data_IF_562811330386
#
_entry.id   IF_562811330386
#
_cell.length_a   1.000
_cell.length_b   1.000
_cell.length_c   1.000
_cell.angle_alpha   90.00
_cell.angle_beta   90.00
_cell.angle_gamma   90.00
#
_symmetry.space_group_name_H-M   'P 1'
#
loop_
_entity.id
_entity.type
_entity.pdbx_description
1 polymer ?
#
# COMPACT_ATOMS: atom_id res chain seq x y z
N UNK A 1 -54.14 14.94 45.14
CA UNK A 1 -54.34 14.28 43.56
C UNK A 1 -54.16 12.81 44.05
N UNK A 2 -53.19 12.49 44.75
CA UNK A 2 -52.72 11.16 44.90
C UNK A 2 -53.71 10.05 45.37
N UNK A 3 -54.78 10.86 46.42
CA UNK A 3 -55.72 10.35 47.09
C UNK A 3 -57.07 10.04 46.10
N UNK A 4 -57.25 10.72 44.98
CA UNK A 4 -58.30 10.40 43.84
C UNK A 4 -57.70 10.14 42.96
N UNK A 5 -55.88 9.61 42.06
CA UNK A 5 -55.48 8.66 42.20
C UNK A 5 -55.88 7.16 42.51
N UNK A 6 -55.69 6.84 44.09
CA UNK A 6 -55.65 5.67 44.67
C UNK A 6 -57.00 5.20 44.14
N UNK A 7 -57.69 6.06 44.39
CA UNK A 7 -59.78 5.79 44.68
C UNK A 7 -59.69 5.40 42.90
N UNK A 8 -59.23 5.91 41.92
CA UNK A 8 -59.66 5.76 40.40
C UNK A 8 -59.20 4.21 40.50
N UNK A 9 -57.76 4.43 40.89
CA UNK A 9 -57.27 2.58 40.82
C UNK A 9 -57.87 1.47 41.35
N UNK A 10 -58.31 2.00 42.62
CA UNK A 10 -59.20 1.20 43.33
C UNK A 10 -60.71 0.45 42.68
N UNK A 11 -60.89 1.82 42.13
CA UNK A 11 -62.27 1.08 41.16
C UNK A 11 -62.15 0.37 40.02
N UNK A 12 -60.94 1.14 39.64
CA UNK A 12 -60.98 0.50 38.01
C UNK A 12 -60.46 -0.86 37.99
N UNK A 13 -59.80 -1.78 39.29
CA UNK A 13 -58.94 -3.11 39.85
C UNK A 13 -60.50 -3.48 40.22
N UNK A 14 -61.45 -3.17 40.76
CA UNK A 14 -62.31 -3.62 41.33
C UNK A 14 -63.95 -4.00 40.35
N UNK A 15 -63.28 -3.20 38.68
CA UNK A 15 -64.39 -3.31 38.17
C UNK A 15 -63.84 -4.43 36.68
N UNK A 16 -62.41 -4.49 36.74
CA UNK A 16 -61.82 -5.39 35.90
C UNK A 16 -61.42 -6.53 36.01
N UNK A 17 -60.75 -7.40 37.40
CA UNK A 17 -60.50 -8.19 38.34
C UNK A 17 -61.97 -8.26 39.65
N UNK A 18 -62.72 -8.97 39.33
CA UNK A 18 -63.57 -9.22 40.64
C UNK A 18 -62.95 -10.32 41.67
N UNK A 19 -63.02 -9.72 42.57
CA UNK A 19 -62.41 -10.90 43.83
C UNK A 19 -62.55 -12.16 43.76
N UNK A 20 -62.66 -12.54 43.10
CA UNK A 20 -62.70 -14.25 42.77
C UNK A 20 -61.20 -14.63 42.47
N UNK A 21 -60.12 -13.96 41.90
CA UNK A 21 -58.67 -14.44 41.71
C UNK A 21 -57.79 -14.07 42.96
N UNK A 22 -58.59 -13.47 44.04
CA UNK A 22 -57.38 -13.68 45.51
C UNK A 22 -58.39 -14.83 46.32
N UNK A 23 -59.66 -14.78 46.01
CA UNK A 23 -59.87 -16.50 46.82
C UNK A 23 -59.34 -17.31 46.31
N UNK A 24 -59.14 -18.00 44.96
CA UNK A 24 -58.62 -18.89 44.68
C UNK A 24 -57.20 -19.42 44.60
N UNK A 25 -55.96 -18.26 45.55
CA UNK A 25 -55.55 -18.19 45.46
C UNK A 25 -53.97 -18.71 47.04
N UNK A 26 -53.54 -19.62 47.48
CA UNK A 26 -53.11 -20.10 48.35
C UNK A 26 -52.71 -19.18 49.37
N UNK A 27 -52.48 -18.90 50.53
CA UNK A 27 -51.63 -17.77 51.40
C UNK A 27 -50.35 -17.62 51.07
N UNK A 28 -49.46 -18.14 50.96
CA UNK A 28 -48.25 -18.59 50.48
C UNK A 28 -48.24 -17.57 49.21
N UNK A 29 -48.73 -17.63 48.51
CA UNK A 29 -48.90 -16.96 47.16
C UNK A 29 -49.28 -15.57 47.46
N UNK A 30 -50.48 -15.57 48.36
CA UNK A 30 -50.45 -14.33 48.65
C UNK A 30 -49.52 -13.40 49.73
N UNK A 31 -48.64 -13.84 50.10
CA UNK A 31 -47.86 -13.26 50.63
C UNK A 31 -46.18 -13.35 49.63
N UNK A 32 -46.41 -14.26 48.82
CA UNK A 32 -45.13 -13.69 47.76
C UNK A 32 -45.61 -12.27 47.16
N UNK A 33 -46.97 -12.17 46.89
CA UNK A 33 -47.29 -10.97 45.92
C UNK A 33 -47.15 -9.82 46.69
N UNK A 34 -47.54 -10.01 47.82
CA UNK A 34 -47.21 -8.68 48.81
C UNK A 34 -46.40 -8.34 49.33
N UNK A 35 -45.22 -9.03 49.29
CA UNK A 35 -43.58 -8.94 49.27
C UNK A 35 -43.05 -8.28 48.07
N UNK A 36 -43.53 -8.97 46.31
CA UNK A 36 -43.04 -8.25 45.50
C UNK A 36 -43.81 -7.00 45.51
N UNK A 37 -45.26 -6.61 45.92
CA UNK A 37 -46.00 -5.44 45.64
C UNK A 37 -45.06 -4.32 46.66
N UNK A 38 -44.69 -4.66 48.08
CA UNK A 38 -43.90 -4.00 48.79
C UNK A 38 -42.14 -3.68 48.25
N UNK A 39 -41.61 -4.85 47.62
CA UNK A 39 -40.51 -4.12 46.96
C UNK A 39 -40.38 -3.43 46.06
N UNK A 40 -41.63 -3.54 44.75
CA UNK A 40 -41.77 -2.74 43.58
C UNK A 40 -41.96 -1.27 44.28
N UNK A 41 -43.07 -1.08 45.47
CA UNK A 41 -43.47 0.12 46.07
C UNK A 41 -42.06 1.29 46.22
N UNK A 42 -40.99 0.05 47.44
CA UNK A 42 -39.78 1.07 47.54
C UNK A 42 -39.30 1.10 46.64
N UNK A 43 -38.69 0.73 45.32
CA UNK A 43 -38.70 1.28 44.57
C UNK A 43 -38.84 2.42 43.41
N UNK A 44 -40.09 2.41 43.80
CA UNK A 44 -41.02 3.90 43.39
C UNK A 44 -40.58 4.68 44.60
N UNK A 45 -40.89 4.34 45.09
CA UNK A 45 -40.58 5.62 46.26
C UNK A 45 -38.93 6.16 46.35
N UNK A 46 -38.25 5.54 45.83
CA UNK A 46 -36.46 5.40 45.87
C UNK A 46 -36.29 6.10 44.33
N UNK A 47 -36.99 5.80 43.26
CA UNK A 47 -37.24 6.66 42.09
C UNK A 47 -37.92 8.14 42.41
N UNK A 48 -38.95 8.02 43.24
CA UNK A 48 -39.32 9.47 43.33
C UNK A 48 -38.72 10.40 44.10
N UNK A 49 -37.85 9.77 45.22
CA UNK A 49 -36.60 10.58 46.05
C UNK A 49 -36.05 11.21 44.86
N UNK A 50 -35.52 10.18 43.93
CA UNK A 50 -34.22 10.51 43.21
C UNK A 50 -34.75 11.97 42.24
N UNK A 51 -35.99 11.73 41.79
CA UNK A 51 -36.68 12.86 41.33
C UNK A 51 -36.97 14.05 42.14
N UNK A 52 -36.99 13.89 43.07
CA UNK A 52 -37.06 15.05 44.21
C UNK A 52 -36.16 15.92 44.03
N UNK A 53 -34.64 15.00 44.47
CA UNK A 53 -33.58 15.66 44.91
C UNK A 53 -33.28 16.26 43.14
N UNK A 54 -33.58 15.94 42.07
CA UNK A 54 -33.21 16.27 40.66
C UNK A 54 -33.59 18.07 40.53
N UNK A 55 -35.23 17.62 41.02
CA UNK A 55 -35.86 19.04 40.78
C UNK A 55 -35.28 19.65 41.80
N UNK A 56 -35.15 19.69 43.37
CA UNK A 56 -34.87 20.70 44.26
C UNK A 56 -32.82 21.01 43.59
N UNK A 57 -32.30 20.40 42.95
CA UNK A 57 -30.85 20.61 42.55
C UNK A 57 -30.52 21.35 41.36
N UNK A 58 -31.92 21.37 40.87
CA UNK A 58 -32.01 22.11 39.52
C UNK A 58 -32.78 23.46 39.33
N UNK A 59 -33.90 23.44 40.86
CA UNK A 59 -34.86 24.23 40.68
C UNK A 59 -34.18 26.10 41.42
N UNK A 60 -32.92 25.72 41.82
CA UNK A 60 -32.25 27.27 42.16
C UNK A 60 -32.73 28.13 41.43
N UNK A 61 -32.70 27.88 40.03
CA UNK A 61 -32.94 29.10 38.57
C UNK A 61 -34.41 29.57 38.82
N UNK A 62 -35.56 28.93 39.27
CA UNK A 62 -37.06 29.68 38.98
C UNK A 62 -37.10 30.16 40.39
N UNK A 63 -36.80 30.32 41.32
CA UNK A 63 -36.91 31.26 42.70
C UNK A 63 -36.33 32.25 42.34
N UNK A 64 -35.30 32.59 41.62
CA UNK A 64 -34.78 33.82 41.47
C UNK A 64 -36.03 34.50 40.01
N UNK A 65 -36.41 33.87 39.71
CA UNK A 65 -37.70 33.94 38.48
C UNK A 65 -39.26 34.51 39.00
N UNK A 66 -39.84 33.75 40.10
CA UNK A 66 -40.81 34.60 41.22
C UNK A 66 -40.77 35.83 41.73
N UNK A 67 -39.34 35.82 42.71
CA UNK A 67 -39.02 36.94 43.20
C UNK A 67 -38.63 38.38 42.33
N UNK A 68 -38.59 38.67 41.04
CA UNK A 68 -38.65 39.11 39.64
C UNK A 68 -40.36 39.95 39.74
N UNK A 69 -41.28 39.05 39.35
CA UNK A 69 -42.55 39.52 39.07
C UNK A 69 -43.30 39.65 40.30
N UNK A 70 -42.98 40.14 41.48
CA UNK A 70 -43.56 40.36 42.54
C UNK A 70 -43.22 42.13 42.69
N UNK A 71 -41.93 42.37 42.26
CA UNK A 71 -42.02 44.05 42.13
C UNK A 71 -42.57 44.85 41.33
N UNK A 72 -43.55 44.23 40.38
CA UNK A 72 -43.72 45.21 39.52
C UNK A 72 -45.10 45.12 38.91
N UNK A 73 -45.69 44.68 40.24
CA UNK A 73 -47.14 44.73 40.24
C UNK A 73 -48.00 45.62 41.37
N UNK A 74 -47.25 46.60 41.83
CA UNK A 74 -47.52 47.40 42.42
C UNK A 74 -47.88 48.64 42.23
N UNK A 75 -48.04 49.12 40.74
CA UNK A 75 -49.20 50.10 40.05
C UNK A 75 -49.81 49.42 38.95
N UNK A 76 -50.80 50.48 38.80
CA UNK A 76 -52.04 51.11 37.73
C UNK A 76 -53.00 49.70 37.66
N UNK A 77 -54.37 50.22 38.52
CA UNK A 77 -55.74 49.90 38.37
C UNK A 77 -56.33 49.24 36.52
N UNK A 78 -57.32 48.44 36.74
CA UNK A 78 -58.47 48.32 35.93
C UNK A 78 -58.95 47.57 34.54
N UNK A 79 -59.58 47.00 34.60
CA UNK A 79 -60.40 46.75 33.22
C UNK A 79 -59.70 45.35 32.31
N UNK A 80 -60.10 44.82 32.49
CA UNK A 80 -60.09 43.21 31.70
C UNK A 80 -60.55 42.35 31.65
N UNK A 81 -61.81 41.67 31.69
CA UNK A 81 -62.65 40.37 31.59
C UNK A 81 -61.57 39.34 30.40
N UNK A 82 -60.82 38.52 30.82
CA UNK A 82 -59.94 37.48 30.05
C UNK A 82 -61.07 35.83 30.24
N UNK A 83 -61.78 36.03 29.38
CA UNK A 83 -62.10 34.88 29.11
C UNK A 83 -61.36 33.74 29.62
N UNK A 84 -61.04 32.62 31.11
CA UNK A 84 -60.32 31.28 31.19
C UNK A 84 -61.09 30.44 29.46
N UNK A 85 -60.30 30.09 28.80
CA UNK A 85 -60.23 29.51 27.80
C UNK A 85 -60.00 27.85 29.14
N UNK A 86 -60.72 26.46 28.36
CA UNK A 86 -60.72 25.54 29.37
C UNK A 86 -59.26 24.70 29.28
N UNK A 87 -59.18 24.81 30.23
CA UNK A 87 -58.05 23.63 30.34
C UNK A 87 -58.06 22.42 30.23
N UNK A 88 -57.91 21.99 29.05
CA UNK A 88 -57.36 20.76 28.24
C UNK A 88 -57.09 19.66 29.40
N UNK A 89 -57.66 18.71 30.19
CA UNK A 89 -57.09 17.91 30.83
C UNK A 89 -56.10 16.99 29.90
N UNK A 90 -56.31 16.92 28.52
CA UNK A 90 -55.08 16.28 27.82
C UNK A 90 -53.75 16.41 27.36
N UNK A 91 -53.79 17.98 27.95
CA UNK A 91 -52.44 18.52 28.09
C UNK A 91 -51.48 17.68 29.75
N UNK A 92 -51.95 17.67 30.68
CA UNK A 92 -51.97 16.85 31.91
C UNK A 92 -51.09 15.78 31.72
N UNK A 93 -51.62 14.87 30.77
CA UNK A 93 -51.34 13.87 30.29
C UNK A 93 -50.28 13.34 29.63
N UNK A 94 -49.72 14.81 28.60
CA UNK A 94 -48.23 14.98 27.98
C UNK A 94 -47.32 15.26 29.30
N UNK A 95 -47.59 15.35 29.94
CA UNK A 95 -46.63 15.73 31.18
C UNK A 95 -45.96 15.03 32.03
N UNK A 96 -46.01 13.69 31.58
CA UNK A 96 -45.40 12.79 31.79
C UNK A 96 -44.07 12.52 31.27
N UNK A 97 -42.88 12.82 31.99
CA UNK A 97 -41.26 12.15 31.58
C UNK A 97 -41.57 10.45 30.92
N UNK A 98 -40.99 10.66 29.39
CA UNK A 98 -40.76 9.40 28.69
C UNK A 98 -39.72 8.62 29.63
N UNK A 99 -40.05 6.90 29.14
CA UNK A 99 -38.93 6.42 29.72
C UNK A 99 -37.55 6.77 29.35
N UNK A 100 -37.29 7.47 28.17
CA UNK A 100 -35.63 8.36 28.33
C UNK A 100 -35.38 8.81 29.01
N UNK A 101 -36.30 10.11 29.09
CA UNK A 101 -35.99 11.03 30.01
C UNK A 101 -36.13 10.96 31.94
N UNK A 102 -36.77 9.69 31.91
CA UNK A 102 -36.57 9.18 33.69
C UNK A 102 -35.51 8.72 33.77
N UNK A 103 -35.04 7.51 32.75
CA UNK A 103 -33.73 7.05 32.88
C UNK A 103 -32.44 8.57 32.82
N UNK A 104 -32.42 9.24 32.00
CA UNK A 104 -31.52 10.25 31.88
C UNK A 104 -31.57 10.93 33.22
N UNK A 105 -32.67 11.37 33.84
CA UNK A 105 -32.40 12.18 35.04
C UNK A 105 -32.06 11.27 36.18
N UNK A 106 -32.57 9.96 35.99
CA UNK A 106 -31.76 9.20 37.45
C UNK A 106 -30.39 8.84 37.27
N UNK A 107 -29.81 8.60 35.70
CA UNK A 107 -28.65 8.55 35.66
C UNK A 107 -28.12 10.12 36.23
N UNK A 108 -28.51 11.06 35.97
CA UNK A 108 -27.56 12.44 36.28
C UNK A 108 -27.68 12.43 37.80
N UNK A 109 -28.82 12.08 38.16
CA UNK A 109 -28.40 11.75 39.92
C UNK A 109 -27.80 10.69 40.53
N UNK A 110 -27.59 9.87 39.63
CA UNK A 110 -26.83 8.60 39.89
C UNK A 110 -25.38 9.26 40.14
N UNK A 111 -24.84 10.13 39.55
CA UNK A 111 -23.66 10.52 38.98
C UNK A 111 -23.25 11.74 39.96
N UNK A 112 -24.38 12.56 40.54
CA UNK A 112 -24.12 13.88 41.56
C UNK A 112 -24.20 12.89 42.96
N UNK A 113 -24.78 11.39 43.18
CA UNK A 113 -24.67 11.07 44.35
C UNK A 113 -23.54 10.35 44.25
N UNK A 114 -22.72 9.93 43.69
CA UNK A 114 -21.13 9.18 42.88
C UNK A 114 -20.19 10.45 43.59
N UNK A 115 -20.74 11.97 42.68
CA UNK A 115 -19.81 12.78 43.31
C UNK A 115 -19.65 13.40 44.60
N UNK A 116 -21.00 13.45 45.70
CA UNK A 116 -21.31 13.66 46.73
C UNK A 116 -20.71 12.90 47.65
N UNK A 117 -20.35 11.52 47.41
CA UNK A 117 -19.53 10.22 48.07
C UNK A 117 -18.27 10.33 47.78
N UNK A 118 -17.87 10.61 46.77
CA UNK A 118 -16.48 11.07 46.31
C UNK A 118 -15.66 12.26 47.03
N UNK A 119 -16.74 13.13 46.95
CA UNK A 119 -16.59 14.11 48.01
C UNK A 119 -16.42 14.20 49.85
N UNK A 120 -16.94 13.52 50.28
CA UNK A 120 -17.09 12.93 51.78
C UNK A 120 -15.92 12.13 51.99
N UNK A 121 -15.85 11.41 51.22
CA UNK A 121 -14.88 10.34 51.64
C UNK A 121 -13.64 11.46 51.44
N UNK A 122 -13.04 12.36 50.18
CA UNK A 122 -11.68 13.02 50.67
C UNK A 122 -11.95 13.74 51.67
N UNK A 123 -13.13 14.51 52.03
CA UNK A 123 -13.09 15.12 53.34
C UNK A 123 -12.49 14.06 54.93
N UNK A 124 -12.99 13.05 54.58
CA UNK A 124 -13.55 12.49 55.54
C UNK A 124 -11.64 11.61 55.85
N UNK A 125 -11.10 11.22 54.89
CA UNK A 125 -9.81 10.99 54.21
C UNK A 125 -8.94 12.34 54.99
N UNK A 126 -8.75 13.38 54.70
CA UNK A 126 -8.23 14.50 55.20
C UNK A 126 -8.19 14.84 56.70
N UNK A 127 -9.53 14.66 57.39
CA UNK A 127 -9.94 14.91 58.27
C UNK A 127 -9.04 13.94 59.06
N UNK A 128 -8.84 12.32 58.76
CA UNK A 128 -8.49 11.48 59.67
C UNK A 128 -7.09 11.10 59.59
N UNK A 129 -6.57 12.11 58.68
CA UNK A 129 -5.38 12.08 58.59
C UNK A 129 -4.93 13.62 59.66
N UNK A 130 -5.27 14.23 59.20
CA UNK A 130 -5.23 15.38 60.66
C UNK A 130 -4.94 15.02 61.92
N UNK A 131 -6.43 14.29 62.32
CA UNK A 131 -6.23 13.47 63.67
C UNK A 131 -5.02 12.82 63.81
N UNK A 132 -4.29 11.88 62.88
CA UNK A 132 -3.38 10.77 62.90
C UNK A 132 -2.27 11.73 63.36
N UNK A 133 -2.08 12.98 62.48
CA UNK A 133 -1.20 13.41 62.91
C UNK A 133 -0.98 14.49 63.99
N UNK A 134 -2.20 15.02 64.32
CA UNK A 134 -1.85 15.59 66.09
C UNK A 134 -1.62 13.99 66.98
N UNK A 135 -2.58 12.77 66.81
CA UNK A 135 -2.43 11.98 67.74
C UNK A 135 -0.24 11.94 67.92
N UNK A 136 0.44 11.80 66.43
CA UNK A 136 1.66 11.56 66.26
C UNK A 136 2.69 12.46 67.36
N UNK A 137 1.76 14.08 66.99
CA UNK A 137 2.60 14.93 67.41
C UNK A 137 2.36 14.67 69.77
N UNK A 138 0.93 14.41 69.51
CA UNK A 138 0.90 14.33 70.97
C UNK A 138 1.96 13.81 71.90
N UNK A 139 1.97 12.29 71.17
CA UNK A 139 2.64 10.88 71.30
C UNK A 139 4.53 11.11 71.47
N UNK A 140 4.40 12.05 71.08
CA UNK A 140 5.98 12.49 70.82
C UNK A 140 6.23 13.61 71.98
N UNK A 141 5.04 14.81 72.14
CA UNK A 141 5.17 15.74 73.09
C UNK A 141 5.10 14.89 74.92
N UNK A 142 4.59 14.01 74.83
CA UNK A 142 4.23 12.91 75.66
C UNK A 142 5.83 12.58 76.42
N UNK A 143 6.34 11.76 75.13
CA UNK A 143 7.46 11.05 75.45
C UNK A 143 8.71 12.29 75.60
N UNK A 144 8.71 13.61 75.54
CA UNK A 144 9.41 14.58 75.24
C UNK A 144 9.67 14.93 76.55
N UNK A 145 8.06 15.03 77.51
CA UNK A 145 7.65 15.45 78.89
C UNK A 145 8.26 14.46 79.80
N UNK A 146 8.11 13.24 79.69
CA UNK A 146 8.46 11.90 80.22
C UNK A 146 10.05 11.62 80.29
N UNK A 147 10.49 12.16 79.35
CA UNK A 147 12.04 12.36 79.00
C UNK A 147 12.65 13.31 79.69
N UNK A 148 12.06 14.31 80.11
CA UNK A 148 12.47 15.70 80.55
C UNK A 148 12.57 15.74 82.34
N UNK A 149 10.85 15.20 82.68
CA UNK A 149 10.29 14.74 84.02
C UNK A 149 11.50 13.77 84.40
N UNK A 150 12.28 12.81 83.95
CA UNK A 150 13.03 11.71 84.29
C UNK A 150 14.39 12.41 84.61
N UNK A 151 15.07 13.02 83.29
CA UNK A 151 15.61 13.87 83.58
C UNK A 151 16.41 14.58 84.68
N UNK A 152 14.87 15.58 85.11
CA UNK A 152 14.72 16.37 86.17
C UNK A 152 15.20 15.68 87.22
N UNK A 153 13.81 14.52 88.00
CA UNK A 153 14.27 13.47 88.68
C UNK A 153 15.77 12.95 89.34
N UNK A 154 16.62 12.62 88.03
CA UNK A 154 17.49 11.71 88.70
C UNK A 154 18.31 13.00 88.95
N UNK A 155 18.52 14.59 88.34
CA UNK A 155 19.34 15.29 88.49
C UNK A 155 18.89 16.04 89.92
N UNK A 156 18.19 16.09 90.04
CA UNK A 156 17.21 16.55 91.58
C UNK A 156 16.94 16.29 92.68
N UNK A 157 16.34 14.94 92.06
CA UNK A 157 15.87 14.48 93.48
C UNK A 157 16.32 12.95 93.50
N UNK A 158 16.91 11.92 92.91
CA UNK A 158 18.14 10.94 92.83
C UNK A 158 18.89 11.34 93.87
N UNK A 159 19.64 12.26 93.17
CA UNK A 159 21.31 13.09 93.11
C UNK A 159 21.33 13.67 94.72
N UNK A 160 20.31 13.51 95.27
CA UNK A 160 20.59 13.86 96.74
C UNK A 160 20.98 14.98 97.44
N UNK A 161 20.25 16.71 98.03
CA UNK A 161 20.75 17.18 98.53
C UNK A 161 20.56 17.67 99.91
N UNK A 162 21.45 17.39 100.95
CA UNK A 162 21.27 17.83 102.09
C UNK A 162 20.82 19.39 102.21
N UNK A 163 20.86 19.83 103.22
CA UNK A 163 19.84 21.16 103.37
C UNK A 163 21.21 22.58 103.26
N UNK A 164 22.19 21.92 103.07
CA UNK A 164 23.68 23.21 102.97
C UNK A 164 23.96 23.23 101.43
N UNK A 165 23.03 23.11 100.71
CA UNK A 165 23.66 22.81 98.89
C UNK A 165 22.78 24.05 97.99
N UNK A 166 22.33 24.90 98.61
CA UNK A 166 21.77 26.34 98.17
C UNK A 166 21.83 27.18 96.75
N UNK A 167 23.18 27.26 96.69
CA UNK A 167 24.01 28.28 95.94
C UNK A 167 23.81 27.11 94.39
N UNK A 168 24.56 26.17 94.82
CA UNK A 168 24.75 24.64 94.08
C UNK A 168 23.67 24.42 93.24
N UNK A 169 22.61 24.32 93.71
CA UNK A 169 21.39 23.91 93.34
C UNK A 169 20.90 24.83 92.29
N UNK A 170 21.08 26.13 92.55
CA UNK A 170 20.58 27.52 91.15
C UNK A 170 21.18 27.07 90.12
N UNK A 171 22.80 27.23 90.56
CA UNK A 171 23.78 26.74 89.14
C UNK A 171 22.97 25.71 88.32
N UNK A 172 23.28 24.17 89.46
CA UNK A 172 22.39 22.80 88.23
C UNK A 172 21.56 23.24 87.54
N UNK A 173 20.57 23.92 88.14
CA UNK A 173 19.19 24.29 87.28
C UNK A 173 19.49 25.46 86.60
N UNK A 174 20.15 26.26 86.49
CA UNK A 174 20.34 26.96 85.01
C UNK A 174 20.69 26.55 84.02
N UNK A 175 22.13 25.69 84.50
CA UNK A 175 22.75 24.95 83.77
C UNK A 175 21.42 23.55 82.61
N UNK A 176 20.67 22.99 83.48
CA UNK A 176 19.52 22.35 82.90
C UNK A 176 18.90 22.77 82.02
N UNK A 177 18.42 24.17 82.25
CA UNK A 177 17.66 25.10 81.58
C UNK A 177 18.47 25.31 80.13
N UNK A 178 19.67 25.78 80.41
CA UNK A 178 20.07 26.83 78.98
C UNK A 178 20.51 24.93 77.93
N UNK A 179 21.03 23.77 78.69
CA UNK A 179 21.20 22.77 78.09
C UNK A 179 20.26 22.12 77.26
N UNK A 180 18.69 22.49 78.30
CA UNK A 180 17.68 21.96 77.46
C UNK A 180 16.95 22.99 76.41
N UNK A 181 17.66 24.64 76.65
CA UNK A 181 17.19 25.09 75.32
C UNK A 181 18.14 24.86 73.71
N UNK A 182 19.53 24.50 74.49
CA UNK A 182 19.86 24.33 73.29
C UNK A 182 19.66 22.56 72.34
N UNK A 183 19.00 22.29 73.03
CA UNK A 183 18.15 20.67 72.61
C UNK A 183 17.49 20.58 71.88
N UNK A 184 16.55 22.30 72.42
CA UNK A 184 15.41 21.87 71.58
C UNK A 184 15.84 23.10 70.07
N UNK A 185 16.99 24.20 70.50
CA UNK A 185 17.61 25.03 69.04
C UNK A 185 18.37 23.48 67.97
N UNK A 186 19.00 22.49 68.44
CA UNK A 186 19.12 21.75 67.49
C UNK A 186 18.08 20.78 66.83
N UNK A 187 16.73 20.28 68.07
CA UNK A 187 15.58 20.06 66.77
C UNK A 187 14.72 20.76 66.10
N UNK A 188 14.79 22.06 66.38
CA UNK A 188 14.55 23.45 65.11
C UNK A 188 14.97 23.13 63.92
N UNK A 189 16.38 23.28 64.57
CA UNK A 189 17.45 22.91 62.78
C UNK A 189 17.02 21.70 62.20
N UNK A 190 17.43 20.65 62.94
CA UNK A 190 16.98 19.30 61.75
C UNK A 190 15.60 19.49 61.66
N UNK A 191 14.24 19.65 62.25
CA UNK A 191 13.05 19.70 61.33
C UNK A 191 12.84 20.98 60.38
N UNK A 192 14.15 22.06 60.83
CA UNK A 192 13.75 23.44 59.67
C UNK A 192 14.54 22.57 57.87
N UNK A 193 15.33 21.86 58.44
CA UNK A 193 16.34 20.95 57.14
C UNK A 193 15.32 20.06 56.47
N UNK A 194 14.60 18.84 57.36
CA UNK A 194 13.62 17.98 57.57
C UNK A 194 12.63 18.54 56.07
N UNK A 195 12.27 19.91 56.53
CA UNK A 195 10.90 20.58 56.09
C UNK A 195 10.99 21.09 54.72
N UNK A 196 12.50 21.57 54.77
CA UNK A 196 13.17 21.93 52.91
C UNK A 196 13.32 20.67 52.35
N UNK A 197 13.60 19.35 52.79
CA UNK A 197 13.87 18.05 51.96
C UNK A 197 12.37 17.86 51.37
N UNK A 198 11.50 17.72 52.48
CA UNK A 198 10.22 17.53 51.94
C UNK A 198 9.52 18.38 50.99
N UNK A 199 9.80 19.62 50.86
CA UNK A 199 9.51 20.55 50.13
C UNK A 199 9.60 20.36 48.88
N UNK A 200 10.65 19.91 48.86
CA UNK A 200 11.73 19.28 47.48
C UNK A 200 11.43 18.54 46.91
N UNK A 201 11.08 17.45 47.99
CA UNK A 201 10.80 15.95 47.55
C UNK A 201 9.01 16.37 46.52
N UNK A 202 8.17 17.11 47.47
CA UNK A 202 6.66 17.64 46.78
C UNK A 202 6.72 18.14 45.65
N UNK A 203 7.87 19.42 45.90
CA UNK A 203 7.75 19.52 43.93
C UNK A 203 8.24 18.75 43.13
N UNK A 204 9.08 17.96 43.59
CA UNK A 204 9.54 15.98 42.18
C UNK A 204 8.57 15.74 41.83
N UNK A 205 7.38 15.27 43.03
CA UNK A 205 6.43 14.65 42.73
C UNK A 205 4.90 15.17 41.67
N UNK A 206 5.06 16.31 42.33
CA UNK A 206 4.05 17.32 41.85
C UNK A 206 4.56 17.28 40.12
N UNK A 207 5.93 17.58 40.15
CA UNK A 207 6.30 17.64 38.47
C UNK A 207 5.82 16.21 37.76
N UNK A 208 6.40 15.41 38.60
CA UNK A 208 6.17 14.25 37.92
C UNK A 208 4.72 13.89 37.40
N UNK A 209 4.16 14.01 38.51
CA UNK A 209 2.29 13.94 37.93
C UNK A 209 1.65 14.64 37.14
N UNK A 210 2.24 16.13 36.41
CA UNK A 210 2.09 16.67 35.78
C UNK A 210 2.81 16.68 34.20
N UNK A 211 3.96 15.72 34.30
CA UNK A 211 4.77 15.20 33.14
C UNK A 211 3.72 13.78 32.70
N UNK A 212 3.35 13.15 33.62
CA UNK A 212 2.60 11.94 33.05
C UNK A 212 1.47 12.55 32.85
N UNK A 213 0.84 13.56 32.90
CA UNK A 213 -0.60 14.04 32.95
C UNK A 213 -0.67 14.69 31.46
N UNK A 214 0.53 15.34 30.94
CA UNK A 214 0.87 16.05 29.85
C UNK A 214 1.12 14.54 28.95
N UNK A 215 1.79 13.54 29.18
CA UNK A 215 2.17 12.53 28.65
C UNK A 215 0.22 11.70 28.30
N UNK A 216 -0.16 11.57 29.06
CA UNK A 216 -1.38 10.65 29.43
C UNK A 216 -2.54 11.78 28.04
N UNK A 217 -2.44 12.97 28.29
CA UNK A 217 -3.42 13.90 27.31
C UNK A 217 -2.97 13.47 25.91
N UNK A 218 -1.14 13.58 26.05
CA UNK A 218 -1.12 13.27 24.45
C UNK A 218 -1.64 11.69 23.78
N UNK A 219 -2.01 11.07 24.58
CA UNK A 219 -2.67 9.72 24.01
C UNK A 219 -4.06 8.90 24.56
N UNK A 220 -5.21 9.70 24.13
CA UNK A 220 -6.36 9.45 24.42
C UNK A 220 -6.89 8.09 23.60
N UNK A 221 -8.12 7.19 24.43
CA UNK A 221 -8.37 6.12 23.56
C UNK A 221 -8.77 6.43 22.05
N UNK A 222 -8.75 7.52 21.95
CA UNK A 222 -10.05 7.76 20.24
C UNK A 222 -8.55 8.12 19.51
N UNK A 223 -7.20 8.41 19.93
CA UNK A 223 -6.16 8.23 19.16
C UNK A 223 -5.60 7.12 19.07
N UNK A 224 -5.58 6.27 19.60
CA UNK A 224 -5.50 4.67 19.42
C UNK A 224 -6.34 3.92 18.79
N UNK A 225 -7.64 4.55 18.39
CA UNK A 225 -8.36 3.86 17.57
C UNK A 225 -8.42 4.67 15.99
N UNK A 226 -8.10 5.97 15.92
CA UNK A 226 -7.59 6.54 14.70
C UNK A 226 -6.29 6.04 14.47
N UNK A 227 -5.13 5.41 15.23
CA UNK A 227 -4.20 5.03 14.92
C UNK A 227 -4.89 3.37 14.27
N UNK A 228 -5.66 2.79 14.77
CA UNK A 228 -5.99 1.46 13.90
C UNK A 228 -6.85 1.63 12.84
N UNK A 229 -7.45 2.33 12.92
CA UNK A 229 -7.91 2.95 11.70
C UNK A 229 -7.12 3.28 10.27
N UNK A 230 -6.15 4.06 10.60
CA UNK A 230 -5.14 4.86 9.83
C UNK A 230 -4.32 3.51 9.46
N UNK A 231 -3.99 2.75 9.90
CA UNK A 231 -2.97 1.39 10.05
C UNK A 231 -3.98 0.45 9.01
N UNK A 232 -5.19 0.51 9.33
CA UNK A 232 -5.77 -0.39 8.48
C UNK A 232 -6.12 -0.09 7.37
N UNK A 233 -6.40 1.20 6.78
CA UNK A 233 -6.54 1.92 5.63
C UNK A 233 -5.06 1.56 5.08
N UNK A 234 -3.74 1.85 5.44
CA UNK A 234 -2.65 1.65 4.85
C UNK A 234 -2.52 0.05 4.84
N UNK A 235 -2.91 -0.62 5.25
CA UNK A 235 -2.70 -2.01 4.66
C UNK A 235 -3.47 -2.39 3.72
N UNK A 236 -4.93 -1.49 3.82
CA UNK A 236 -5.72 -1.83 2.61
C UNK A 236 -5.15 -0.98 1.13
N UNK A 237 -4.64 -0.06 1.45
CA UNK A 237 -4.02 0.65 0.24
C UNK A 237 -2.71 -0.45 -0.15
N UNK A 238 -1.89 -0.66 0.65
CA UNK A 238 -0.74 -1.50 0.40
C UNK A 238 -1.35 -3.05 -0.49
N UNK A 239 -2.26 -3.87 -0.19
CA UNK A 239 -2.97 -4.77 -0.46
C UNK A 239 -3.71 -4.09 -2.21
N UNK A 240 -4.28 -3.24 -2.17
CA UNK A 240 -4.75 -2.69 -3.71
C UNK A 240 -3.95 -2.61 -4.35
N UNK A 241 -2.14 -2.03 -4.19
CA UNK A 241 -1.27 -1.90 -4.76
C UNK A 241 -0.39 -3.03 -5.00
N UNK A 242 -0.53 -3.75 -4.24
CA UNK A 242 0.21 -5.17 -4.64
C UNK A 242 -0.76 -5.99 -5.44
N UNK A 243 -2.00 -6.15 -5.67
CA UNK A 243 -2.90 -6.61 -6.62
C UNK A 243 -2.57 -6.14 -8.27
N UNK A 244 -2.43 -4.62 -8.18
CA UNK A 244 -2.00 -4.03 -9.37
C UNK A 244 -0.64 -4.54 -9.73
N UNK A 245 0.20 -4.38 -8.87
CA UNK A 245 1.45 -4.79 -9.35
C UNK A 245 1.77 -6.42 -9.74
N UNK A 246 0.34 -7.80 -9.20
CA UNK A 246 0.69 -8.52 -9.92
C UNK A 246 -0.16 -8.54 -11.11
N UNK A 247 -0.95 -7.85 -11.32
CA UNK A 247 -2.08 -7.72 -12.33
C UNK A 247 -1.08 -7.15 -14.03
N UNK A 248 -0.19 -6.30 -13.56
CA UNK A 248 0.69 -5.66 -14.08
C UNK A 248 1.66 -6.69 -14.50
N UNK A 249 2.75 -7.42 -14.10
CA UNK A 249 3.62 -8.29 -14.34
C UNK A 249 2.54 -9.85 -14.91
N UNK A 250 1.71 -9.65 -14.88
CA UNK A 250 0.90 -11.44 -15.75
C UNK A 250 0.70 -10.61 -16.98
N UNK A 251 0.47 -8.90 -17.09
CA UNK A 251 0.35 -8.28 -18.64
C UNK A 251 1.59 -8.46 -19.32
N UNK A 252 3.00 -7.73 -18.62
CA UNK A 252 4.42 -8.28 -18.98
C UNK A 252 4.11 -9.00 -19.17
N UNK A 253 4.03 -10.17 -18.90
CA UNK A 253 4.72 -11.65 -19.01
C UNK A 253 3.94 -12.22 -20.01
N UNK A 254 2.33 -12.15 -20.49
CA UNK A 254 1.54 -12.11 -22.06
C UNK A 254 2.51 -11.40 -22.92
N UNK A 255 3.04 -9.92 -22.51
CA UNK A 255 3.56 -9.10 -23.41
C UNK A 255 4.81 -9.68 -24.22
N UNK A 256 5.62 -10.41 -23.00
CA UNK A 256 6.75 -10.80 -23.01
C UNK A 256 6.72 -11.90 -24.06
N UNK A 257 6.10 -13.28 -23.80
CA UNK A 257 5.42 -14.05 -24.58
C UNK A 257 5.32 -14.20 -26.33
N UNK A 258 4.06 -12.97 -26.17
CA UNK A 258 4.04 -12.44 -27.90
C UNK A 258 5.54 -12.02 -28.26
N UNK A 259 6.08 -11.01 -27.77
CA UNK A 259 7.30 -10.50 -28.00
C UNK A 259 8.46 -11.58 -28.75
N UNK A 260 8.81 -12.63 -27.73
CA UNK A 260 9.58 -14.04 -27.54
C UNK A 260 9.13 -14.47 -29.43
N UNK A 261 7.52 -14.63 -29.61
CA UNK A 261 7.10 -15.53 -30.45
C UNK A 261 7.29 -14.81 -31.63
N UNK A 262 7.19 -13.49 -31.49
CA UNK A 262 7.74 -12.26 -33.15
C UNK A 262 9.01 -12.73 -33.15
N UNK A 263 10.11 -12.61 -32.27
CA UNK A 263 11.23 -12.63 -32.91
C UNK A 263 11.65 -13.92 -33.20
N UNK A 264 10.84 -15.12 -33.00
CA UNK A 264 11.42 -16.27 -33.70
C UNK A 264 10.89 -16.44 -34.75
N UNK A 265 9.78 -15.94 -35.01
CA UNK A 265 9.13 -15.63 -36.78
C UNK A 265 10.20 -14.81 -37.59
N UNK A 266 10.32 -13.67 -36.71
CA UNK A 266 11.73 -12.62 -37.74
C UNK A 266 12.97 -13.35 -37.74
N UNK A 267 13.29 -13.90 -36.90
CA UNK A 267 15.05 -15.03 -37.17
C UNK A 267 14.64 -15.99 -38.31
N UNK A 268 13.18 -16.38 -38.22
CA UNK A 268 12.99 -17.61 -39.11
C UNK A 268 12.44 -17.09 -40.70
N UNK A 269 12.13 -15.66 -40.66
CA UNK A 269 11.81 -15.07 -41.59
C UNK A 269 13.92 -14.60 -42.27
N UNK A 270 14.30 -14.10 -41.43
CA UNK A 270 15.65 -13.91 -41.23
C UNK A 270 16.80 -14.85 -42.36
N UNK A 271 16.29 -16.00 -41.78
CA UNK A 271 16.87 -17.30 -42.09
C UNK A 271 16.03 -17.43 -43.64
N UNK A 272 14.99 -17.73 -43.75
CA UNK A 272 14.57 -17.98 -45.11
C UNK A 272 14.67 -17.08 -46.34
N UNK A 273 14.82 -15.75 -46.33
CA UNK A 273 15.87 -14.63 -47.05
C UNK A 273 16.78 -15.18 -47.23
N UNK A 274 18.32 -15.00 -46.54
CA UNK A 274 19.27 -15.75 -46.55
C UNK A 274 19.35 -16.94 -47.48
N UNK A 275 18.31 -18.00 -47.00
CA UNK A 275 18.27 -19.15 -48.04
C UNK A 275 18.13 -18.61 -49.54
N UNK A 276 16.44 -18.23 -49.47
CA UNK A 276 16.27 -17.50 -51.33
C UNK A 276 17.48 -16.70 -51.62
N UNK A 277 18.41 -15.76 -51.51
CA UNK A 277 19.50 -15.41 -51.74
C UNK A 277 20.44 -16.03 -52.43
N UNK A 278 20.72 -17.22 -51.43
CA UNK A 278 21.68 -18.51 -51.97
C UNK A 278 21.09 -19.02 -53.38
N UNK A 279 19.62 -19.25 -53.22
CA UNK A 279 19.49 -19.87 -54.16
C UNK A 279 18.99 -19.15 -55.61
N UNK A 280 19.00 -17.56 -55.10
CA UNK A 280 19.10 -17.16 -56.52
C UNK A 280 20.63 -16.85 -56.70
N UNK A 281 21.38 -16.84 -56.12
CA UNK A 281 23.34 -16.45 -56.94
C UNK A 281 23.25 -18.02 -57.01
N UNK A 282 22.84 -18.94 -57.04
CA UNK A 282 22.73 -20.01 -57.64
C UNK A 282 22.22 -20.24 -59.23
N UNK A 283 21.19 -19.89 -58.42
CA UNK A 283 20.41 -19.45 -59.89
C UNK A 283 20.96 -19.41 -61.08
N UNK A 284 21.46 -17.83 -60.76
CA UNK A 284 21.83 -16.65 -61.59
C UNK A 284 23.74 -17.16 -61.97
N UNK A 285 24.15 -18.07 -61.59
CA UNK A 285 25.18 -18.90 -62.05
C UNK A 285 25.11 -20.08 -62.81
N UNK A 286 24.15 -20.59 -62.54
CA UNK A 286 23.33 -21.58 -63.75
C UNK A 286 23.01 -21.31 -64.55
N UNK A 287 22.58 -20.40 -65.01
CA UNK A 287 21.81 -18.88 -65.96
C UNK A 287 22.85 -18.61 -66.82
N UNK A 288 24.08 -18.18 -66.12
CA UNK A 288 25.45 -17.61 -66.61
C UNK A 288 26.17 -18.40 -67.34
N UNK A 289 26.38 -19.63 -66.55
CA UNK A 289 26.99 -21.40 -67.55
C UNK A 289 25.87 -21.43 -68.64
N UNK A 290 24.73 -21.67 -68.64
CA UNK A 290 24.03 -22.07 -69.85
C UNK A 290 23.58 -21.01 -71.26
N UNK A 291 24.02 -19.90 -70.64
CA UNK A 291 24.63 -18.53 -71.91
C UNK A 291 25.64 -18.61 -72.33
N UNK A 292 27.27 -19.05 -71.52
CA UNK A 292 27.98 -19.15 -72.10
C UNK A 292 28.01 -20.28 -72.89
N UNK A 293 27.68 -21.34 -72.71
CA UNK A 293 27.37 -22.90 -73.50
C UNK A 293 26.69 -22.17 -74.41
N UNK A 294 25.35 -21.96 -74.31
CA UNK A 294 24.38 -21.76 -75.43
C UNK A 294 25.24 -20.97 -76.93
N UNK A 295 26.48 -19.66 -76.23
CA UNK A 295 27.34 -18.81 -77.48
C UNK A 295 27.93 -20.20 -78.21
N UNK A 296 28.38 -21.26 -77.03
CA UNK A 296 28.90 -22.12 -78.24
C UNK A 296 28.84 -22.65 -78.82
N UNK A 297 27.37 -23.62 -78.89
CA UNK A 297 26.38 -24.39 -79.02
C UNK A 297 26.00 -23.88 -80.59
N UNK A 298 26.12 -22.18 -80.39
CA UNK A 298 25.51 -21.74 -81.60
C UNK A 298 26.66 -21.64 -82.50
N UNK A 299 27.88 -21.08 -82.31
CA UNK A 299 28.74 -21.34 -83.01
C UNK A 299 29.35 -22.55 -83.76
N UNK A 300 29.38 -23.96 -82.79
CA UNK A 300 29.27 -25.05 -83.60
C UNK A 300 28.36 -25.44 -84.66
N UNK A 301 27.27 -25.00 -83.98
CA UNK A 301 26.35 -25.36 -85.45
C UNK A 301 25.89 -24.62 -86.49
N UNK A 302 26.75 -23.05 -86.22
CA UNK A 302 26.71 -22.42 -87.37
C UNK A 302 28.20 -23.19 -88.09
N UNK A 303 29.32 -23.20 -87.49
CA UNK A 303 30.36 -24.45 -87.89
C UNK A 303 29.92 -25.54 -89.01
N UNK A 304 29.17 -26.01 -88.22
CA UNK A 304 28.99 -27.82 -88.70
C UNK A 304 27.90 -27.37 -89.78
N UNK A 305 26.92 -26.50 -90.09
CA UNK A 305 25.99 -25.82 -90.72
C UNK A 305 26.93 -25.20 -91.85
N UNK A 306 27.92 -24.77 -92.25
CA UNK A 306 28.82 -24.36 -92.90
C UNK A 306 29.43 -25.24 -93.51
N UNK A 307 30.07 -26.60 -92.66
CA UNK A 307 30.71 -27.62 -93.28
C UNK A 307 29.88 -28.36 -93.96
N UNK A 308 28.31 -28.61 -93.22
CA UNK A 308 27.03 -29.41 -94.15
C UNK A 308 26.81 -28.94 -95.50
N UNK A 309 26.83 -27.20 -95.64
CA UNK A 309 26.58 -27.06 -96.60
C UNK A 309 27.74 -27.12 -97.85
N UNK A 310 29.14 -27.82 -97.10
CA UNK A 310 30.23 -27.33 -98.25
C UNK A 310 30.24 -28.62 -98.56
N UNK A 311 29.98 -29.94 -97.49
CA UNK A 311 29.81 -31.20 -98.12
C UNK A 311 28.58 -31.33 -99.01
N UNK A 312 27.05 -31.08 -99.01
CA UNK A 312 26.12 -31.18 -100.03
C UNK A 312 26.61 -29.96 -101.45
N UNK A 313 27.67 -29.21 -101.30
CA UNK A 313 28.25 -28.74 -102.10
C UNK A 313 28.83 -29.38 -103.31
N UNK A 314 30.00 -30.10 -102.16
CA UNK A 314 30.93 -31.38 -102.85
C UNK A 314 30.02 -32.54 -103.38
N UNK A 315 28.92 -32.65 -102.79
CA UNK A 315 27.81 -33.97 -102.97
C UNK A 315 27.13 -33.93 -104.41
N UNK A 316 26.81 -32.14 -104.36
CA UNK A 316 26.08 -31.77 -105.78
C UNK A 316 27.29 -31.93 -106.85
N UNK A 317 28.41 -31.57 -106.88
CA UNK A 317 29.64 -31.53 -107.94
C UNK A 317 30.16 -32.63 -107.70
N UNK A 318 29.98 -33.31 -107.20
CA UNK A 318 30.64 -34.69 -107.85
C UNK A 318 29.67 -35.50 -108.74
N UNK A 319 29.96 -35.15 -109.84
CA UNK A 319 29.04 -36.01 -111.04
C UNK A 319 30.25 -37.02 -111.51
N UNK A 320 30.23 -38.44 -111.21
CA UNK A 320 30.88 -39.64 -111.93
C UNK A 320 30.12 -39.71 -113.45
N UNK A 321 31.23 -39.28 -114.30
CA UNK A 321 30.44 -40.36 -115.78
C UNK A 321 29.89 -41.44 -115.74
N UNK A 322 28.59 -41.66 -115.96
CA UNK A 322 28.78 -43.03 -116.54
C UNK A 322 29.59 -43.76 -116.91
N UNK A 323 29.61 -44.92 -116.81
CA UNK A 323 30.83 -46.00 -116.97
C UNK A 323 30.86 -46.10 -119.13
N UNK A 324 30.22 -45.88 -119.64
CA UNK A 324 29.95 -45.47 -120.84
C UNK A 324 31.01 -44.44 -121.82
N UNK A 325 30.68 -43.32 -120.55
CA UNK A 325 31.10 -41.88 -120.49
C UNK A 325 32.09 -42.36 -120.35
N UNK A 326 32.97 -42.65 -119.34
CA UNK A 326 34.64 -43.02 -118.58
C UNK A 326 35.18 -43.63 -120.05
N UNK A 327 34.19 -44.47 -120.62
CA UNK A 327 35.12 -45.47 -121.62
C UNK A 327 35.56 -44.16 -122.75
N UNK A 328 34.33 -43.69 -123.10
CA UNK A 328 34.83 -42.26 -124.00
C UNK A 328 35.76 -41.69 -123.49
N UNK A 329 35.43 -41.23 -123.00
CA UNK A 329 36.74 -39.93 -121.97
C UNK A 329 38.06 -40.40 -121.88
N UNK A 330 38.28 -42.24 -121.45
CA UNK A 330 39.42 -42.88 -121.61
C UNK A 330 40.27 -42.86 -123.08
N UNK A 331 38.97 -43.50 -124.16
CA UNK A 331 39.47 -43.37 -125.73
C UNK A 331 40.06 -41.92 -126.14
N UNK A 332 39.16 -40.97 -125.66
CA UNK A 332 39.70 -39.50 -125.99
C UNK A 332 40.83 -39.04 -125.43
N UNK A 333 41.55 -39.11 -124.56
CA UNK A 333 42.55 -39.36 -123.32
C UNK A 333 43.46 -40.11 -124.43
N UNK A 334 43.43 -41.37 -124.68
CA UNK A 334 44.04 -42.45 -125.42
C UNK A 334 44.18 -41.60 -126.74
N UNK A 335 43.24 -41.42 -127.30
CA UNK A 335 43.76 -40.25 -129.11
C UNK A 335 44.36 -39.10 -128.58
N UNK A 336 44.03 -38.33 -127.70
CA UNK A 336 44.84 -37.05 -127.69
C UNK A 336 46.54 -37.57 -127.28
N UNK A 337 46.30 -38.48 -125.91
CA UNK A 337 48.08 -39.03 -126.04
C UNK A 337 48.78 -39.15 -126.94
N UNK A 338 47.70 -40.13 -127.95
CA UNK A 338 48.74 -40.45 -129.81
C UNK A 338 48.58 -39.88 -130.04
N UNK A 339 47.50 -38.53 -131.02
CA UNK A 339 48.35 -37.25 -131.59
C UNK A 339 49.32 -36.81 -130.94
N UNK A 340 49.84 -36.57 -129.54
CA UNK A 340 50.34 -35.89 -128.74
C UNK A 340 51.90 -36.68 -129.00
N UNK A 341 51.87 -38.06 -129.16
CA UNK A 341 53.04 -38.49 -129.30
C UNK A 341 53.09 -38.55 -130.89
N UNK A 342 52.33 -38.71 -131.79
CA UNK A 342 52.89 -38.05 -133.34
C UNK A 342 53.09 -36.68 -133.48
N UNK A 343 52.95 -35.94 -132.60
CA UNK A 343 53.09 -34.28 -132.91
C UNK A 343 54.62 -34.18 -132.49
N UNK A 344 55.22 -34.68 -131.21
CA UNK A 344 56.00 -34.69 -130.71
C UNK A 344 57.37 -35.80 -131.69
N UNK A 345 57.18 -36.85 -132.19
CA UNK A 345 57.61 -37.45 -133.33
C UNK A 345 57.63 -36.38 -134.71
N UNK A 346 57.18 -35.69 -134.85
CA UNK A 346 56.90 -34.63 -136.20
C UNK A 346 57.36 -33.33 -135.76
N UNK A 347 58.04 -33.05 -134.38
CA UNK A 347 58.81 -32.19 -133.98
C UNK A 347 59.81 -32.59 -133.86
N UNK A 348 60.40 -34.17 -133.20
CA UNK A 348 61.69 -34.49 -133.54
C UNK A 348 62.11 -34.84 -134.95
N UNK A 349 60.87 -35.04 -136.16
CA UNK A 349 61.61 -35.43 -137.52
C UNK A 349 62.15 -33.78 -137.95
N UNK A 350 61.46 -32.38 -137.59
CA UNK A 350 61.38 -31.42 -137.97
C UNK A 350 62.68 -30.48 -137.24
N UNK A 351 62.86 -30.62 -136.09
CA UNK A 351 64.22 -30.51 -135.55
C UNK A 351 65.58 -31.64 -135.86
N UNK A 352 65.42 -32.85 -136.66
CA UNK A 352 66.22 -33.73 -137.10
C UNK A 352 66.59 -32.84 -138.66
N UNK A 353 65.47 -32.58 -138.84
CA UNK A 353 65.85 -32.18 -140.75
C UNK A 353 66.59 -30.38 -140.30
N UNK A 354 65.97 -29.68 -139.50
CA UNK A 354 66.79 -28.43 -139.02
C UNK A 354 68.13 -28.65 -138.51
N UNK A 355 68.29 -29.26 -138.13
CA UNK A 355 69.92 -29.89 -137.86
C UNK A 355 70.53 -30.21 -138.96
N UNK A 356 69.69 -30.93 -140.00
CA UNK A 356 70.28 -31.09 -141.18
C UNK A 356 70.78 -30.01 -142.10
N UNK A 357 70.00 -28.99 -142.76
CA UNK A 357 69.53 -28.31 -143.06
C UNK A 357 70.50 -27.38 -142.55
N UNK A 358 70.81 -26.95 -141.00
CA UNK A 358 71.83 -26.16 -140.09
C UNK A 358 73.63 -26.63 -140.93
N UNK A 359 73.69 -28.02 -140.91
CA UNK A 359 75.41 -28.54 -141.53
C UNK A 359 75.27 -28.90 -142.96
N UNK A 360 73.99 -28.40 -143.62
CA UNK A 360 74.68 -28.31 -144.83
C UNK A 360 74.75 -27.08 -145.54
N UNK A 361 73.48 -26.24 -144.62
CA UNK A 361 74.10 -24.59 -144.56
C UNK A 361 75.32 -24.04 -144.18
N UNK A 362 75.76 -24.79 -142.90
CA UNK A 362 77.20 -24.32 -142.64
C UNK A 362 78.25 -24.93 -143.92
N UNK A 363 77.91 -25.71 -144.60
CA UNK A 363 79.08 -26.58 -145.32
C UNK A 363 78.85 -25.01 -146.46
N UNK A 364 77.51 -25.08 -146.98
CA UNK A 364 77.22 -24.08 -148.17
C UNK A 364 78.26 -22.56 -147.66
N UNK A 365 78.02 -22.15 -146.42
CA UNK A 365 78.47 -20.89 -145.64
C UNK A 365 80.42 -21.35 -145.58
N UNK A 366 80.47 -22.36 -145.52
CA UNK A 366 82.29 -22.82 -145.57
C UNK A 366 82.68 -22.21 -147.15
N UNK A 367 81.97 -22.75 -148.22
CA UNK A 367 82.31 -22.81 -149.24
C UNK A 367 82.46 -21.46 -149.80
N UNK A 368 81.57 -20.64 -149.58
CA UNK A 368 81.60 -18.90 -149.82
C UNK A 368 82.22 -17.88 -149.00
N UNK A 369 83.15 -18.68 -147.91
CA UNK A 369 83.76 -17.75 -147.30
C UNK A 369 85.33 -17.55 -147.51
N UNK A 370 86.05 -18.53 -148.28
CA UNK A 370 87.20 -18.83 -148.91
C UNK A 370 87.40 -18.37 -149.97
N UNK A 371 86.19 -17.94 -150.85
CA UNK A 371 86.46 -17.11 -152.48
C UNK A 371 86.75 -15.65 -152.32
N UNK A 372 86.52 -15.28 -150.94
CA UNK A 372 87.24 -13.92 -151.05
C UNK A 372 87.73 -13.54 -149.83
N UNK A 373 89.05 -13.55 -149.88
CA UNK A 373 90.54 -13.52 -149.52
C UNK A 373 91.25 -13.84 -150.10
#
# INVERSE_FOLDING_TARGET
MLVAVTRMAETLTKEVFGDEWIKSLSDSNLQEIISEIKERTKLFICENASYQRFIDRVDPRIEGITQGLVQQTADAGDAGRIRSKPRNEATDLTLRLSWEQKVIVVQSEQEAYKHEINGLEKTSEALLHNYRAELEALAVIQKEINKSSYEFSKIFVTSGCGDLVKPIYYEKFLKFIQDSMRQRDTIVDKLRLKNSALHTRMRKSREQMRQKEELGEVLRPVDFEQLKIDNSECLRKIDERNQEIQRLKLVAAKTLQVLNAYKIQLTQAIKEKERIKLEIAQRLDIKRRAQSEMVTVKKEVKEETKANKEFQEHKSSYNVPSVIGLIRLKSEERETIRKESIHRRKLHLAQMALARHKKIWLRIRHATADTIA
#
